data_IF_928373971876
#
_entry.id   IF_928373971876
#
_cell.length_a   1.000
_cell.length_b   1.000
_cell.length_c   1.000
_cell.angle_alpha   90.00
_cell.angle_beta   90.00
_cell.angle_gamma   90.00
#
_symmetry.space_group_name_H-M   'P 1'
#
loop_
_entity.id
_entity.type
_entity.pdbx_description
1 polymer ?
#
# COMPACT_ATOMS: atom_id res chain seq x y z
N UNK A 1 8.17 3.66 32.20
CA UNK A 1 8.86 4.35 30.88
C UNK A 1 8.09 4.39 29.37
N UNK A 2 7.86 5.51 28.85
CA UNK A 2 7.07 5.33 28.26
C UNK A 2 7.13 5.06 26.66
N UNK A 3 6.71 4.03 26.04
CA UNK A 3 6.77 3.37 24.78
C UNK A 3 5.73 3.31 24.05
N UNK A 4 4.76 5.08 23.92
CA UNK A 4 4.08 5.37 22.87
C UNK A 4 4.24 6.23 22.63
N UNK A 5 5.17 6.95 21.53
CA UNK A 5 5.89 7.14 20.89
C UNK A 5 4.73 6.40 19.46
N UNK A 6 3.61 6.68 19.26
CA UNK A 6 3.09 6.45 18.27
C UNK A 6 3.09 7.83 17.07
N UNK A 7 4.34 7.51 16.12
CA UNK A 7 5.35 8.20 15.57
C UNK A 7 3.53 8.54 14.55
N UNK A 8 2.97 9.59 14.35
CA UNK A 8 2.16 9.99 13.36
C UNK A 8 2.48 10.12 11.98
N UNK A 9 1.73 9.06 11.19
CA UNK A 9 2.11 9.33 9.84
C UNK A 9 2.80 10.46 8.98
N UNK A 10 1.99 11.34 9.68
CA UNK A 10 2.62 12.59 9.16
C UNK A 10 4.63 13.14 9.84
N UNK A 11 4.55 12.57 11.12
CA UNK A 11 6.33 13.06 11.77
C UNK A 11 7.42 11.98 10.96
N UNK A 12 7.04 11.03 10.58
CA UNK A 12 7.89 9.61 10.28
C UNK A 12 6.90 8.83 9.36
N UNK A 13 6.60 9.00 8.26
CA UNK A 13 5.63 7.84 7.64
C UNK A 13 6.10 6.57 7.53
N UNK A 14 7.49 7.09 6.94
CA UNK A 14 8.84 5.57 6.50
C UNK A 14 8.89 4.75 8.46
N UNK A 15 8.75 5.35 9.17
CA UNK A 15 9.28 4.68 10.72
C UNK A 15 7.96 3.89 10.62
N UNK A 16 6.41 4.53 10.82
CA UNK A 16 5.28 4.11 11.19
C UNK A 16 4.87 3.17 10.23
N UNK A 17 5.02 3.22 8.84
CA UNK A 17 5.05 1.50 8.35
C UNK A 17 5.55 0.62 8.29
N UNK A 18 6.85 0.95 8.74
CA UNK A 18 7.76 -0.41 9.23
C UNK A 18 7.15 -1.34 9.91
N UNK A 19 6.72 -0.16 11.38
CA UNK A 19 6.01 -0.96 12.56
C UNK A 19 5.13 -1.59 11.66
N UNK A 20 3.98 -0.92 11.23
CA UNK A 20 3.06 -1.78 11.03
C UNK A 20 3.00 -2.94 10.25
N UNK A 21 3.76 -2.51 9.14
CA UNK A 21 3.94 -3.52 8.59
C UNK A 21 5.20 -4.92 9.69
N UNK A 22 5.64 -4.93 10.15
CA UNK A 22 6.68 -5.49 10.92
C UNK A 22 4.87 -6.43 11.64
N UNK A 23 4.03 -5.87 12.62
CA UNK A 23 3.05 -6.45 13.01
C UNK A 23 2.28 -7.57 12.15
N UNK A 24 2.04 -6.72 11.28
CA UNK A 24 0.68 -7.67 10.02
C UNK A 24 2.12 -8.96 9.76
N UNK A 25 3.11 -8.71 9.22
CA UNK A 25 3.88 -9.77 8.74
C UNK A 25 4.02 -10.79 10.53
N UNK A 26 4.06 -10.10 11.52
CA UNK A 26 4.33 -11.43 12.60
C UNK A 26 2.66 -12.26 12.91
N UNK A 27 1.81 -11.52 12.89
CA UNK A 27 0.76 -12.10 12.92
C UNK A 27 0.25 -12.62 11.41
N UNK A 28 0.44 -12.94 10.62
CA UNK A 28 0.15 -13.26 9.08
C UNK A 28 1.11 -14.81 9.21
N UNK A 29 2.27 -14.82 9.22
CA UNK A 29 3.37 -15.44 9.80
C UNK A 29 2.56 -16.99 11.19
N UNK A 30 2.28 -16.00 11.99
CA UNK A 30 1.17 -16.81 13.39
C UNK A 30 0.15 -17.30 12.76
N UNK A 31 -0.92 -16.87 12.08
CA UNK A 31 -1.87 -17.41 11.29
C UNK A 31 -1.85 -18.50 10.49
N UNK A 32 -0.56 -18.29 9.54
CA UNK A 32 -0.03 -19.51 8.87
C UNK A 32 0.62 -20.99 9.83
N UNK A 33 0.78 -20.96 11.22
CA UNK A 33 1.44 -21.94 11.98
C UNK A 33 3.44 -21.80 11.51
N UNK A 34 3.61 -20.78 11.04
CA UNK A 34 5.00 -20.15 10.48
C UNK A 34 5.86 -20.11 11.62
N UNK A 35 7.05 -20.65 12.22
CA UNK A 35 8.08 -20.11 13.10
C UNK A 35 8.73 -19.22 12.45
N UNK A 36 9.18 -17.92 13.18
CA UNK A 36 10.44 -17.30 12.23
C UNK A 36 11.43 -17.72 11.45
N UNK A 37 12.00 -19.15 11.93
CA UNK A 37 13.16 -20.32 11.30
C UNK A 37 12.25 -20.34 10.08
N UNK A 38 11.27 -20.92 9.87
CA UNK A 38 10.44 -21.40 8.66
C UNK A 38 10.06 -19.98 7.56
N UNK A 39 9.83 -19.03 8.05
CA UNK A 39 9.15 -18.34 7.18
C UNK A 39 10.59 -17.29 6.93
N UNK A 40 12.11 -17.27 7.15
CA UNK A 40 13.20 -17.16 7.14
C UNK A 40 13.76 -18.06 6.13
N UNK A 41 13.54 -19.08 6.19
CA UNK A 41 14.33 -20.12 5.81
C UNK A 41 13.48 -20.06 3.72
N UNK A 42 12.08 -20.22 4.02
CA UNK A 42 11.29 -20.15 2.43
C UNK A 42 12.33 -18.59 1.73
N UNK A 43 12.10 -17.43 2.65
CA UNK A 43 13.07 -16.36 1.84
C UNK A 43 14.45 -16.67 1.35
N UNK A 44 15.10 -17.77 1.99
CA UNK A 44 16.44 -17.72 1.80
C UNK A 44 17.33 -16.87 2.45
N UNK A 45 16.72 -16.22 3.62
CA UNK A 45 17.16 -14.88 4.82
C UNK A 45 17.36 -15.68 5.85
N UNK A 46 18.53 -14.92 6.90
CA UNK A 46 18.69 -15.75 8.12
C UNK A 46 17.18 -14.86 9.08
N UNK A 47 17.47 -15.84 10.21
CA UNK A 47 16.63 -16.02 11.33
C UNK A 47 16.47 -14.06 11.60
N UNK A 48 17.69 -13.66 12.10
CA UNK A 48 18.14 -12.24 12.69
C UNK A 48 17.50 -11.41 11.67
N UNK A 49 17.34 -11.33 9.85
CA UNK A 49 16.89 -10.18 9.38
C UNK A 49 14.91 -10.37 9.67
N UNK A 50 14.83 -11.52 9.72
CA UNK A 50 13.18 -11.59 10.06
C UNK A 50 12.70 -11.14 10.90
N UNK A 51 13.60 -11.64 12.26
CA UNK A 51 13.22 -10.96 13.17
C UNK A 51 13.05 -9.05 13.35
N UNK A 52 14.43 -8.65 12.66
CA UNK A 52 14.35 -7.11 12.37
C UNK A 52 13.47 -6.45 11.62
N UNK A 53 12.65 -6.89 10.85
CA UNK A 53 11.91 -6.51 9.76
C UNK A 53 10.10 -7.31 10.86
N UNK A 54 10.07 -7.77 11.46
CA UNK A 54 8.85 -7.78 11.97
C UNK A 54 9.15 -7.29 13.42
N UNK A 55 10.09 -6.74 13.82
CA UNK A 55 9.96 -5.70 14.86
C UNK A 55 10.00 -3.70 14.09
N UNK A 56 9.71 -3.81 13.18
CA UNK A 56 9.76 -2.44 12.26
C UNK A 56 11.13 -1.99 12.33
N UNK A 57 12.30 -2.24 12.52
CA UNK A 57 13.75 -1.81 12.37
C UNK A 57 13.89 -0.96 11.56
N UNK A 58 13.91 0.65 12.06
CA UNK A 58 13.79 1.81 11.29
C UNK A 58 15.27 1.72 9.99
N UNK A 59 16.57 0.76 10.20
CA UNK A 59 16.89 0.85 9.57
C UNK A 59 16.79 -0.97 8.39
N UNK A 60 15.64 -1.35 8.32
CA UNK A 60 15.27 -2.55 7.61
C UNK A 60 14.79 -1.92 5.99
N UNK A 61 14.75 -2.42 5.14
CA UNK A 61 14.76 -1.97 3.77
C UNK A 61 13.00 -1.53 3.22
N UNK A 62 12.56 -0.68 2.94
CA UNK A 62 10.96 -1.27 2.26
C UNK A 62 10.68 -2.77 1.63
N UNK A 63 11.51 -2.75 0.77
CA UNK A 63 11.36 -3.65 0.15
C UNK A 63 11.41 -4.90 1.09
N UNK A 64 12.51 -5.48 1.86
CA UNK A 64 12.19 -6.45 2.55
C UNK A 64 10.64 -6.68 3.63
N UNK A 65 10.32 -5.55 3.43
CA UNK A 65 8.78 -5.78 4.05
C UNK A 65 7.53 -6.32 2.97
N UNK A 66 7.72 -5.83 1.92
CA UNK A 66 7.13 -6.23 0.92
C UNK A 66 7.61 -7.44 0.17
N UNK A 67 8.61 -8.37 0.25
CA UNK A 67 9.47 -9.42 0.26
C UNK A 67 8.36 -10.28 1.27
N UNK A 68 8.51 -9.60 2.52
CA UNK A 68 7.76 -10.54 3.40
C UNK A 68 6.14 -10.85 3.17
N UNK A 69 5.58 -9.29 2.78
CA UNK A 69 4.22 -9.33 2.73
C UNK A 69 3.80 -9.87 1.35
N UNK A 70 4.66 -9.94 0.31
CA UNK A 70 4.47 -11.16 -1.13
C UNK A 70 4.41 -12.66 -0.71
N UNK A 71 5.18 -13.18 -0.13
CA UNK A 71 5.12 -14.24 0.72
C UNK A 71 4.43 -15.02 1.52
N UNK A 72 3.91 -13.55 2.32
CA UNK A 72 2.54 -14.24 2.85
C UNK A 72 1.45 -13.79 2.65
N UNK A 73 1.03 -13.55 0.90
CA UNK A 73 0.32 -13.03 0.52
C UNK A 73 -0.93 -12.36 1.27
N UNK A 74 -0.21 -11.10 1.75
CA UNK A 74 -0.91 -10.16 2.57
C UNK A 74 -1.28 -8.88 1.47
N UNK A 75 -2.12 -8.33 1.36
CA UNK A 75 -2.53 -6.74 0.97
C UNK A 75 -1.11 -5.96 1.34
N UNK A 76 -0.42 -5.04 0.53
CA UNK A 76 0.29 -4.12 0.50
C UNK A 76 -0.36 -3.28 0.79
N UNK A 77 -1.38 -3.05 0.82
CA UNK A 77 -2.61 -1.26 1.22
C UNK A 77 -1.65 -1.34 2.65
N UNK A 78 -1.60 -1.34 3.53
CA UNK A 78 -0.87 -1.01 4.87
C UNK A 78 0.48 -0.73 5.11
N UNK A 79 1.35 -0.81 3.66
CA UNK A 79 2.37 -0.26 3.19
C UNK A 79 2.40 1.04 2.54
N UNK A 80 1.45 1.08 1.50
CA UNK A 80 1.03 2.07 0.05
C UNK A 80 -0.04 3.10 0.67
N UNK A 81 -0.67 3.02 1.28
CA UNK A 81 -2.01 3.81 1.27
C UNK A 81 -1.31 4.97 2.73
N UNK A 82 -0.93 4.78 3.73
CA UNK A 82 -0.41 5.63 4.39
C UNK A 82 1.07 6.34 3.75
N UNK A 83 1.76 6.19 2.91
CA UNK A 83 2.74 6.42 2.45
C UNK A 83 1.48 7.81 1.03
N UNK A 84 0.96 6.97 0.29
CA UNK A 84 0.03 7.91 -0.80
C UNK A 84 -0.86 9.23 0.41
N UNK A 85 -0.95 9.17 1.88
CA UNK A 85 -1.38 9.78 2.61
C UNK A 85 -0.56 10.67 2.54
N UNK A 86 0.58 10.40 3.02
CA UNK A 86 1.98 11.14 3.40
C UNK A 86 2.80 12.04 2.69
N UNK A 87 2.43 11.72 1.19
CA UNK A 87 2.69 12.36 0.25
C UNK A 87 1.76 13.60 -0.19
N UNK A 88 0.36 13.54 0.09
CA UNK A 88 -0.19 14.55 0.35
C UNK A 88 -0.59 15.30 1.00
N UNK A 89 0.75 15.40 2.40
CA UNK A 89 0.46 15.88 4.00
C UNK A 89 -1.18 15.63 4.38
N UNK A 90 -1.42 14.95 4.05
CA UNK A 90 -2.69 14.35 5.15
C UNK A 90 -2.48 13.16 5.92
N UNK A 91 -3.26 13.33 6.91
CA UNK A 91 -3.13 12.59 8.12
C UNK A 91 -4.21 10.90 8.14
N UNK A 92 -3.14 9.98 8.09
CA UNK A 92 -3.59 8.60 8.03
C UNK A 92 -4.85 8.41 8.90
N UNK A 93 -6.08 8.01 8.69
CA UNK A 93 -6.90 7.48 9.71
C UNK A 93 -6.51 6.17 9.99
N UNK A 94 -6.34 5.93 11.47
CA UNK A 94 -5.69 4.73 12.09
C UNK A 94 -6.82 3.78 12.42
N UNK A 95 -8.31 3.97 11.83
CA UNK A 95 -8.99 2.79 11.52
C UNK A 95 -8.65 2.20 10.01
N UNK A 96 -7.96 3.01 9.31
CA UNK A 96 -7.82 2.14 8.31
C UNK A 96 -6.44 1.34 8.50
N UNK A 97 -5.91 1.92 9.26
CA UNK A 97 -4.54 1.01 9.45
C UNK A 97 -4.76 -0.60 10.16
N UNK A 98 -6.17 -0.66 10.67
CA UNK A 98 -6.61 -2.13 11.38
C UNK A 98 -7.68 -2.81 10.22
N UNK A 99 -6.80 -4.20 9.52
CA UNK A 99 -7.56 -4.90 8.81
C UNK A 99 -7.32 -5.25 7.33
N UNK A 100 -7.71 -6.01 7.11
CA UNK A 100 -7.56 -6.46 5.46
C UNK A 100 -7.78 -5.36 4.10
N UNK A 101 -6.63 -4.64 3.40
CA UNK A 101 -6.94 -3.34 2.51
C UNK A 101 -7.25 -4.00 0.99
N UNK A 102 -7.14 -5.18 1.34
CA UNK A 102 -7.37 -6.06 -0.29
C UNK A 102 -8.49 -5.16 -1.13
N UNK A 103 -9.69 -4.96 -0.59
CA UNK A 103 -10.78 -4.41 -1.30
C UNK A 103 -10.56 -2.93 -1.86
N UNK A 104 -9.91 -1.87 -0.73
CA UNK A 104 -9.50 -0.50 -1.01
C UNK A 104 -8.33 -0.33 -2.54
N UNK A 105 -7.60 -1.75 -2.04
CA UNK A 105 -6.57 -2.04 -3.06
C UNK A 105 -7.10 -2.07 -4.50
N UNK A 106 -7.92 -2.92 -4.45
CA UNK A 106 -8.94 -3.00 -5.88
C UNK A 106 -9.33 -1.92 -6.79
N UNK A 107 -10.25 -1.37 -5.31
CA UNK A 107 -10.78 0.41 -5.77
C UNK A 107 -10.12 1.35 -6.87
N UNK A 108 -9.11 1.31 -5.69
CA UNK A 108 -7.50 1.98 -5.81
C UNK A 108 -6.65 1.81 -7.28
N UNK A 109 -7.19 0.23 -7.80
CA UNK A 109 -6.63 -0.31 -9.02
C UNK A 109 -7.47 0.17 -10.12
N UNK A 110 -8.49 -0.03 -10.07
CA UNK A 110 -9.66 0.11 -10.88
C UNK A 110 -10.08 1.66 -10.82
N UNK A 111 -10.06 2.65 -9.94
CA UNK A 111 -10.04 4.28 -10.03
C UNK A 111 -8.72 4.59 -11.14
N UNK A 112 -7.70 4.14 -10.83
CA UNK A 112 -6.41 4.46 -11.57
C UNK A 112 -6.76 4.07 -12.95
N UNK A 113 -7.03 2.30 -13.19
CA UNK A 113 -7.16 2.09 -14.56
C UNK A 113 -8.10 3.31 -15.31
N UNK A 114 -9.66 3.14 -15.04
CA UNK A 114 -10.33 4.48 -14.96
C UNK A 114 -9.73 5.32 -15.91
N UNK A 115 -9.20 6.08 -15.00
CA UNK A 115 -8.88 7.86 -15.22
C UNK A 115 -7.79 7.44 -16.15
N UNK A 116 -6.91 6.33 -16.72
CA UNK A 116 -6.31 6.66 -17.64
C UNK A 116 -6.70 6.05 -18.73
N UNK A 117 -8.08 5.33 -19.06
CA UNK A 117 -8.82 4.97 -20.02
C UNK A 117 -9.37 6.46 -20.15
N UNK A 118 -9.82 6.95 -19.64
CA UNK A 118 -10.62 8.10 -19.86
C UNK A 118 -9.51 9.41 -20.92
N UNK A 119 -8.16 9.42 -20.49
CA UNK A 119 -7.19 10.28 -20.59
C UNK A 119 -6.68 10.01 -21.54
N UNK A 120 -6.88 8.54 -22.29
CA UNK A 120 -6.04 7.98 -23.28
C UNK A 120 -7.26 8.08 -24.60
N UNK A 121 -8.82 8.26 -24.00
CA UNK A 121 -9.97 7.87 -24.71
C UNK A 121 -9.95 9.90 -25.40
N UNK A 122 -9.81 10.54 -24.94
CA UNK A 122 -9.81 12.12 -25.04
C UNK A 122 -8.62 12.30 -25.94
N UNK A 123 -7.42 11.70 -25.68
CA UNK A 123 -6.16 12.00 -26.48
C UNK A 123 -6.37 11.57 -27.87
N UNK A 124 -7.25 10.35 -27.77
CA UNK A 124 -7.24 9.54 -29.37
C UNK A 124 -8.65 10.01 -29.88
N UNK A 125 -9.39 10.61 -29.33
CA UNK A 125 -10.79 11.22 -29.84
C UNK A 125 -10.30 12.21 -30.83
N UNK A 126 -10.73 11.95 -32.36
CA UNK A 126 -10.11 12.97 -33.30
C UNK A 126 -11.04 14.25 -33.06
N UNK A 127 -10.93 15.45 -33.44
CA UNK A 127 -12.17 16.73 -33.20
C UNK A 127 -13.10 16.58 -34.55
N UNK A 128 -13.01 15.46 -35.62
CA UNK A 128 -14.12 15.60 -36.17
C UNK A 128 -15.14 14.12 -36.32
N UNK A 129 -14.52 13.24 -35.21
CA UNK A 129 -15.77 12.40 -34.00
C UNK A 129 -16.59 13.08 -32.93
N UNK A 130 -16.02 14.05 -32.71
CA UNK A 130 -16.84 14.66 -31.76
C UNK A 130 -18.32 15.10 -32.38
N UNK A 131 -19.56 15.15 -31.88
CA UNK A 131 -20.89 15.14 -32.72
C UNK A 131 -20.78 16.37 -32.77
N UNK A 132 -21.20 16.96 -33.87
CA UNK A 132 -20.79 18.41 -34.34
C UNK A 132 -22.50 19.10 -34.01
N UNK A 133 -22.84 20.13 -32.76
CA UNK A 133 -23.56 20.67 -32.12
C UNK A 133 -24.18 20.97 -33.52
N UNK A 134 -25.38 20.35 -33.68
CA UNK A 134 -26.42 20.97 -34.66
C UNK A 134 -27.01 22.59 -34.27
N UNK A 135 -25.32 23.44 -34.89
CA UNK A 135 -25.77 24.58 -34.54
C UNK A 135 -26.78 24.79 -36.38
N UNK A 136 -27.93 24.64 -36.59
CA UNK A 136 -28.23 25.13 -37.43
C UNK A 136 -29.19 24.81 -38.07
N UNK A 137 -30.46 24.49 -37.00
CA UNK A 137 -31.87 25.14 -38.08
C UNK A 137 -32.85 26.04 -37.47
N UNK A 138 -32.03 27.09 -38.00
CA UNK A 138 -32.73 28.11 -38.60
C UNK A 138 -33.47 28.17 -39.63
N UNK A 139 -34.35 28.51 -39.36
CA UNK A 139 -36.11 29.46 -40.11
C UNK A 139 -37.09 30.00 -39.04
#
# INVERSE_FOLDING_TARGET
MSHLIATSVAESPLLYVKVQSGRQIEEARKKRHLTQRDLARELGMGVRWLREIEAGNPRSRLDDHLACAYRLELSTGHILIPLLFAGQKMCFPRQLAMGDLSDLERLCIEMIAQRNLDHLTQALTPAWASPADPAGAGL
#
